data_IF_045500363914
#
_entry.id   IF_045500363914
#
_cell.length_a   1.000
_cell.length_b   1.000
_cell.length_c   1.000
_cell.angle_alpha   90.00
_cell.angle_beta   90.00
_cell.angle_gamma   90.00
#
_symmetry.space_group_name_H-M   'P 1'
#
loop_
_entity.id
_entity.type
_entity.pdbx_description
1 polymer ?
#
# COMPACT_ATOMS: atom_id res chain seq x y z
N UNK A 1 -13.47 9.48 -2.04
CA UNK A 1 -13.49 9.54 -3.91
C UNK A 1 -11.77 8.90 -3.93
N UNK A 2 -11.54 7.98 -4.20
CA UNK A 2 -10.14 7.29 -4.54
C UNK A 2 -9.08 8.37 -5.62
N UNK A 3 -9.00 8.75 -4.84
CA UNK A 3 -7.87 9.98 -5.30
C UNK A 3 -6.36 9.60 -5.83
N UNK A 4 -5.98 8.15 -5.31
CA UNK A 4 -4.65 7.36 -5.45
C UNK A 4 -4.30 6.15 -5.54
N UNK A 5 -5.75 5.97 -6.69
CA UNK A 5 -6.35 4.48 -7.38
C UNK A 5 -5.63 4.75 -8.67
N UNK A 6 -4.77 4.20 -9.31
CA UNK A 6 -4.47 4.19 -10.35
C UNK A 6 -5.73 3.72 -11.73
N UNK A 7 -5.76 4.54 -12.69
CA UNK A 7 -6.92 4.15 -13.62
C UNK A 7 -6.58 2.78 -14.81
N UNK A 8 -7.36 2.19 -15.02
CA UNK A 8 -7.50 1.48 -16.15
C UNK A 8 -6.33 1.87 -17.61
N UNK A 9 -6.42 2.86 -17.75
CA UNK A 9 -5.65 3.31 -18.75
C UNK A 9 -3.96 3.58 -18.11
N UNK A 10 -3.81 3.15 -16.61
CA UNK A 10 -2.50 3.22 -15.93
C UNK A 10 -2.40 1.93 -16.59
N UNK A 11 -3.20 1.28 -16.21
CA UNK A 11 -2.84 -0.61 -16.05
C UNK A 11 -2.23 -0.62 -17.60
N UNK A 12 -2.69 -0.32 -18.79
CA UNK A 12 -2.36 -0.20 -19.81
C UNK A 12 -0.84 0.14 -20.61
N UNK A 13 -0.57 1.13 -19.76
CA UNK A 13 0.89 1.63 -19.70
C UNK A 13 1.92 0.94 -19.02
N UNK A 14 1.60 0.87 -17.89
CA UNK A 14 2.05 -0.24 -17.37
C UNK A 14 2.32 -1.65 -18.01
N UNK A 15 1.48 -2.13 -18.55
CA UNK A 15 1.72 -3.26 -19.43
C UNK A 15 2.72 -2.91 -20.33
N UNK A 16 2.71 -1.95 -21.16
CA UNK A 16 3.80 -1.13 -22.37
C UNK A 16 5.26 -1.21 -21.78
N UNK A 17 5.21 -0.21 -20.47
CA UNK A 17 6.36 -0.02 -19.81
C UNK A 17 6.92 -1.37 -19.29
N UNK A 18 6.26 -2.29 -18.80
CA UNK A 18 6.97 -3.52 -18.55
C UNK A 18 7.43 -4.98 -19.72
N UNK A 19 6.53 -4.46 -21.14
CA UNK A 19 6.93 -5.10 -22.01
C UNK A 19 7.95 -4.16 -23.29
N UNK A 20 8.50 -3.52 -22.43
CA UNK A 20 9.64 -2.29 -23.23
C UNK A 20 10.94 -2.61 -22.50
N UNK A 21 10.87 -3.32 -21.61
CA UNK A 21 12.03 -3.26 -20.21
C UNK A 21 12.69 -2.11 -19.75
N UNK A 22 11.38 -1.22 -19.17
CA UNK A 22 11.16 -0.06 -18.39
C UNK A 22 11.40 -0.49 -16.95
N UNK A 23 10.35 -1.71 -16.33
CA UNK A 23 10.40 -2.07 -14.85
C UNK A 23 11.41 -3.23 -14.95
N UNK A 24 12.13 -2.13 -14.05
CA UNK A 24 13.39 -3.86 -13.64
C UNK A 24 12.68 -4.43 -12.01
N UNK A 25 11.84 -3.62 -11.44
CA UNK A 25 11.18 -4.32 -10.28
C UNK A 25 10.02 -4.27 -10.27
N UNK A 26 9.31 -5.39 -9.58
CA UNK A 26 8.18 -5.57 -9.48
C UNK A 26 7.69 -5.37 -8.24
N UNK A 27 7.45 -4.98 -7.45
CA UNK A 27 6.50 -5.46 -5.81
C UNK A 27 5.17 -5.66 -5.57
N UNK A 28 4.80 -6.43 -5.66
CA UNK A 28 3.06 -7.04 -5.39
C UNK A 28 2.92 -6.94 -3.75
N UNK A 29 1.77 -6.61 -3.30
CA UNK A 29 1.07 -6.47 -2.06
C UNK A 29 -0.23 -6.38 -1.87
N UNK A 30 -0.82 -7.70 -1.57
CA UNK A 30 -2.10 -7.70 -1.46
C UNK A 30 -2.96 -7.11 -2.81
N UNK A 31 -2.16 -7.95 -3.56
CA UNK A 31 -2.63 -7.51 -5.35
C UNK A 31 -2.68 -8.88 -5.44
N UNK A 32 -3.68 -9.70 -6.64
CA UNK A 32 -3.25 -10.62 -7.64
C UNK A 32 -3.87 -10.05 -8.76
N UNK A 33 -3.20 -9.32 -9.51
CA UNK A 33 -2.94 -8.76 -10.91
C UNK A 33 -3.43 -9.65 -12.30
N UNK A 34 -2.69 -10.88 -11.75
CA UNK A 34 -2.57 -11.93 -12.61
C UNK A 34 -3.64 -12.85 -13.07
N UNK A 35 -4.73 -12.55 -11.92
CA UNK A 35 -6.20 -13.22 -11.30
C UNK A 35 -7.23 -12.30 -12.45
N UNK A 36 -6.63 -11.18 -11.41
CA UNK A 36 -8.55 -9.97 -11.47
C UNK A 36 -8.46 -9.15 -12.75
N UNK A 37 -7.17 -8.73 -13.45
CA UNK A 37 -6.98 -7.78 -14.50
C UNK A 37 -7.88 -8.69 -15.42
N UNK A 38 -8.31 -8.59 -16.42
CA UNK A 38 -8.56 -8.56 -17.72
C UNK A 38 -8.12 -9.18 -18.38
N UNK A 39 -7.96 -10.27 -19.18
CA UNK A 39 -7.17 -11.51 -19.65
C UNK A 39 -6.87 -10.48 -21.45
N UNK A 40 -7.44 -9.56 -21.90
CA UNK A 40 -6.96 -8.25 -22.99
C UNK A 40 -5.98 -8.30 -22.59
N UNK A 41 -5.34 -7.16 -20.79
CA UNK A 41 -4.23 -7.22 -20.98
C UNK A 41 -2.78 -7.80 -20.91
N UNK A 42 -3.01 -9.44 -21.30
CA UNK A 42 -2.43 -10.37 -20.65
C UNK A 42 -1.04 -9.77 -19.96
N UNK A 43 -1.55 -9.64 -18.60
CA UNK A 43 -0.56 -9.31 -17.31
C UNK A 43 0.47 -10.28 -17.32
N UNK A 44 0.33 -11.39 -17.47
CA UNK A 44 1.36 -12.58 -17.44
C UNK A 44 2.39 -12.41 -18.41
N UNK A 45 2.04 -12.21 -19.73
CA UNK A 45 3.29 -12.04 -20.67
C UNK A 45 3.93 -10.53 -20.52
N UNK A 46 3.50 -9.22 -19.73
CA UNK A 46 4.02 -8.50 -19.08
C UNK A 46 5.05 -9.02 -17.95
N UNK A 47 4.45 -9.57 -16.87
CA UNK A 47 5.23 -9.98 -15.65
C UNK A 47 6.53 -10.94 -16.22
N UNK A 48 6.35 -11.57 -17.30
CA UNK A 48 7.55 -12.68 -18.03
C UNK A 48 8.68 -11.61 -18.16
N UNK A 49 8.59 -10.38 -18.88
CA UNK A 49 9.40 -9.51 -18.80
C UNK A 49 10.12 -8.83 -18.00
N UNK A 50 9.81 -8.54 -16.61
CA UNK A 50 10.22 -7.76 -15.42
C UNK A 50 11.03 -8.76 -14.79
N UNK A 51 12.43 -8.03 -15.16
CA UNK A 51 14.01 -9.13 -14.26
C UNK A 51 13.75 -9.71 -12.73
N UNK A 52 12.84 -8.60 -12.04
CA UNK A 52 12.78 -9.34 -10.44
C UNK A 52 11.46 -9.13 -10.29
N UNK A 53 10.82 -9.96 -9.52
CA UNK A 53 9.28 -9.92 -9.26
C UNK A 53 9.41 -10.27 -7.62
N UNK A 54 8.89 -9.32 -6.70
CA UNK A 54 8.65 -9.65 -5.27
C UNK A 54 7.44 -9.74 -4.90
N UNK A 55 6.44 -10.52 -4.17
CA UNK A 55 5.40 -10.84 -3.39
C UNK A 55 5.42 -11.16 -2.34
N UNK A 56 4.39 -10.31 -1.48
CA UNK A 56 4.24 -9.88 -0.19
C UNK A 56 3.06 -10.69 0.14
N UNK A 57 2.86 -11.62 -0.74
CA UNK A 57 0.98 -12.54 -0.41
C UNK A 57 1.54 -13.49 0.44
N UNK A 58 0.46 -13.45 1.61
CA UNK A 58 0.07 -14.29 2.45
C UNK A 58 0.21 -15.88 1.97
N UNK A 59 -0.51 -15.86 0.65
CA UNK A 59 -1.03 -17.44 0.33
C UNK A 59 -0.27 -17.63 -0.95
N UNK A 60 0.03 -18.89 -1.70
CA UNK A 60 0.42 -18.73 -2.84
C UNK A 60 -0.82 -18.57 -4.13
N UNK A 61 -0.49 -17.61 -4.67
CA UNK A 61 -1.59 -17.05 -6.00
C UNK A 61 -0.91 -17.08 -7.00
N UNK A 62 -1.90 -16.72 -8.22
CA UNK A 62 -1.43 -16.57 -9.51
C UNK A 62 0.15 -15.52 -9.80
N UNK A 63 0.06 -14.51 -9.13
CA UNK A 63 0.71 -13.54 -8.85
C UNK A 63 1.97 -14.01 -8.09
N UNK A 64 2.41 -14.55 -6.87
CA UNK A 64 2.95 -14.65 -6.03
C UNK A 64 3.64 -15.63 -6.98
N UNK A 65 3.37 -17.22 -7.73
CA UNK A 65 3.70 -18.04 -8.43
C UNK A 65 4.98 -17.75 -9.69
N UNK A 66 4.71 -16.73 -10.26
CA UNK A 66 5.08 -16.15 -11.17
C UNK A 66 6.50 -14.94 -10.30
N UNK A 67 6.11 -14.76 -9.29
CA UNK A 67 7.45 -13.74 -8.49
C UNK A 67 8.63 -14.61 -8.37
N UNK A 68 9.85 -13.72 -8.20
CA UNK A 68 10.93 -14.59 -7.84
C UNK A 68 11.57 -14.83 -7.13
N UNK A 69 10.68 -14.19 -5.37
CA UNK A 69 11.02 -13.93 -4.04
C UNK A 69 9.70 -13.59 -3.62
N UNK A 70 9.65 -14.81 -2.86
CA UNK A 70 8.09 -14.42 -2.09
C UNK A 70 8.61 -13.87 -0.48
N UNK A 71 7.89 -13.16 0.10
CA UNK A 71 8.12 -12.57 1.54
C UNK A 71 6.76 -12.41 2.09
N UNK A 72 6.22 -13.58 2.90
CA UNK A 72 4.90 -13.50 3.87
C UNK A 72 4.57 -12.34 4.10
N UNK A 73 3.82 -11.45 4.03
CA UNK A 73 3.49 -10.48 5.14
C UNK A 73 2.29 -10.68 6.23
N UNK A 74 2.64 -10.24 7.29
CA UNK A 74 2.31 -10.56 8.40
C UNK A 74 0.45 -10.18 8.55
N UNK A 75 -0.36 -11.31 8.83
CA UNK A 75 -1.85 -10.99 8.85
C UNK A 75 -2.10 -10.01 9.65
N UNK A 76 -2.84 -8.90 9.60
CA UNK A 76 -3.56 -7.80 10.16
C UNK A 76 -3.49 -7.77 11.79
N UNK A 77 -3.86 -8.74 11.91
CA UNK A 77 -4.02 -8.88 13.34
C UNK A 77 -2.26 -8.90 14.19
N UNK A 78 -1.49 -8.93 13.53
CA UNK A 78 -0.32 -9.26 13.95
C UNK A 78 0.86 -8.34 13.96
N UNK A 79 0.21 -7.05 12.64
CA UNK A 79 1.28 -5.56 12.64
C UNK A 79 0.12 -4.49 12.93
N UNK A 80 1.63 -3.66 12.81
CA UNK A 80 0.70 -1.99 13.23
C UNK A 80 0.59 -1.74 12.16
N UNK A 81 -0.77 -0.79 11.55
CA UNK A 81 -1.01 -0.02 10.44
C UNK A 81 -1.45 0.90 10.88
N UNK A 82 -1.79 1.71 9.70
CA UNK A 82 -2.93 2.94 9.62
C UNK A 82 -3.78 2.61 8.21
N UNK A 83 -4.78 3.44 8.04
CA UNK A 83 -5.55 3.55 6.83
C UNK A 83 -6.45 5.00 7.23
N UNK A 84 -5.55 5.49 5.69
CA UNK A 84 -6.95 7.12 6.10
C UNK A 84 -8.12 7.09 4.83
N UNK A 85 -9.47 5.85 5.51
CA UNK A 85 -10.34 5.81 4.40
C UNK A 85 -10.74 7.59 3.69
N UNK A 86 -10.68 8.23 3.94
CA UNK A 86 -11.62 9.61 4.15
C UNK A 86 -10.57 10.82 4.55
N UNK A 87 -10.55 12.28 3.57
CA UNK A 87 -9.81 13.04 4.57
C UNK A 87 -10.22 13.52 5.91
N UNK A 88 -9.42 13.69 6.66
CA UNK A 88 -9.48 13.64 8.55
C UNK A 88 -10.09 12.48 8.64
N UNK A 89 -9.87 11.11 8.29
CA UNK A 89 -10.54 10.05 9.13
C UNK A 89 -9.32 8.92 8.98
N UNK A 90 -8.30 9.40 10.49
CA UNK A 90 -7.48 8.22 10.16
C UNK A 90 -7.68 7.08 10.82
N UNK A 91 -7.64 6.06 10.63
CA UNK A 91 -7.93 4.63 11.54
C UNK A 91 -6.22 4.26 11.69
N UNK A 92 -6.24 3.68 12.98
CA UNK A 92 -4.93 2.79 13.62
C UNK A 92 -5.06 1.25 13.69
N UNK A 93 -4.52 0.64 12.94
CA UNK A 93 -4.45 -1.02 13.27
C UNK A 93 -3.41 -1.25 14.36
N UNK A 94 -3.59 -1.97 15.51
CA UNK A 94 -2.64 -2.50 16.52
C UNK A 94 -2.72 -3.67 16.59
N UNK A 95 -1.32 -4.14 16.64
CA UNK A 95 -1.56 -5.97 16.80
C UNK A 95 -2.33 -6.67 18.05
N UNK A 96 -3.28 -7.54 17.83
CA UNK A 96 -3.61 -8.06 19.01
C UNK A 96 -2.82 -9.71 19.36
N UNK A 97 -2.22 -9.82 18.39
CA UNK A 97 -1.08 -10.91 18.92
C UNK A 97 0.30 -10.99 17.85
N UNK A 98 1.43 -11.56 18.46
CA UNK A 98 2.74 -11.60 18.04
C UNK A 98 2.51 -12.58 16.86
N UNK A 99 3.61 -12.25 15.98
CA UNK A 99 4.38 -12.71 14.54
C UNK A 99 3.77 -14.25 15.06
N UNK A 100 3.05 -15.18 14.44
CA UNK A 100 2.93 -16.45 14.67
C UNK A 100 4.30 -17.62 14.01
N UNK A 101 5.06 -16.80 13.17
CA UNK A 101 5.71 -17.82 12.17
C UNK A 101 7.22 -16.84 12.18
N UNK A 102 6.99 -15.83 12.86
CA UNK A 102 8.43 -14.82 12.74
C UNK A 102 9.35 -14.35 11.59
N UNK A 103 8.20 -13.96 10.40
CA UNK A 103 8.25 -13.12 9.19
C UNK A 103 8.14 -11.81 10.08
N UNK A 104 8.45 -10.97 9.08
CA UNK A 104 8.55 -9.39 9.23
C UNK A 104 7.33 -8.85 8.37
N UNK A 105 6.81 -8.08 8.96
CA UNK A 105 6.19 -6.78 7.89
C UNK A 105 6.33 -6.47 6.77
N UNK A 106 5.59 -6.00 5.94
CA UNK A 106 6.01 -5.47 4.69
C UNK A 106 6.76 -4.10 5.09
N UNK A 107 6.20 -3.02 5.91
CA UNK A 107 6.75 -1.75 6.43
C UNK A 107 8.24 -1.89 7.06
N UNK A 108 8.79 -3.50 7.53
CA UNK A 108 9.62 -3.29 8.44
C UNK A 108 10.43 -4.05 7.33
N UNK A 109 10.16 -5.20 6.58
CA UNK A 109 11.01 -5.61 5.53
C UNK A 109 11.18 -4.49 4.15
N UNK A 110 10.87 -3.40 4.19
CA UNK A 110 10.70 -2.10 2.73
C UNK A 110 11.89 -1.28 4.02
N UNK A 111 11.37 -0.96 4.89
CA UNK A 111 12.62 -0.04 6.02
C UNK A 111 14.18 -0.62 6.05
N UNK A 112 14.30 -1.94 6.54
CA UNK A 112 14.89 -3.18 6.52
C UNK A 112 16.55 -3.00 5.47
N UNK A 113 15.35 -3.33 4.06
CA UNK A 113 15.96 -3.00 2.80
C UNK A 113 16.39 -1.39 2.57
N UNK A 114 15.97 -0.70 2.55
CA UNK A 114 16.32 0.43 2.30
C UNK A 114 17.15 0.99 3.20
N UNK A 115 17.54 0.94 4.49
CA UNK A 115 18.58 1.18 5.14
C UNK A 115 19.50 0.25 5.42
N UNK A 116 19.79 -0.92 4.42
CA UNK A 116 20.57 -1.34 4.02
C UNK A 116 21.47 -1.30 2.34
N UNK A 117 20.72 -0.82 2.34
CA UNK A 117 21.30 -0.16 0.66
C UNK A 117 21.69 1.37 0.63
N UNK A 118 20.94 2.08 1.44
CA UNK A 118 21.01 3.42 0.99
C UNK A 118 22.91 3.91 1.91
N UNK A 119 23.27 4.41 1.61
CA UNK A 119 24.15 5.50 2.35
C UNK A 119 24.10 6.06 3.66
N UNK A 120 24.54 6.10 4.40
CA UNK A 120 24.52 6.72 5.98
C UNK A 120 23.98 7.98 5.92
N UNK A 121 24.17 8.88 5.28
CA UNK A 121 23.26 10.35 5.17
C UNK A 121 21.96 10.39 4.97
N UNK A 122 21.54 9.08 4.03
CA UNK A 122 20.23 9.16 3.27
C UNK A 122 18.90 7.94 4.58
N UNK A 123 19.99 7.60 5.24
CA UNK A 123 18.90 6.37 6.25
C UNK A 123 17.54 7.02 6.85
N UNK A 124 16.99 6.26 6.78
CA UNK A 124 15.40 6.51 7.40
C UNK A 124 16.04 6.11 9.12
N UNK A 125 15.56 7.01 9.97
CA UNK A 125 16.24 7.22 11.47
C UNK A 125 15.59 5.81 12.19
N UNK A 126 14.14 5.78 11.69
CA UNK A 126 13.33 4.43 12.07
C UNK A 126 13.94 3.19 12.08
N UNK A 127 13.87 2.57 13.20
CA UNK A 127 14.32 1.09 13.17
C UNK A 127 13.29 0.33 12.59
N UNK A 128 12.22 0.73 12.94
CA UNK A 128 10.55 0.06 12.66
C UNK A 128 9.50 0.28 11.90
N UNK A 129 9.00 -0.69 11.75
CA UNK A 129 7.34 0.03 10.95
C UNK A 129 6.59 1.31 11.83
N UNK A 130 6.88 0.40 12.95
CA UNK A 130 5.69 1.32 14.08
C UNK A 130 6.64 2.67 14.72
N UNK A 131 7.90 2.82 14.49
CA UNK A 131 8.69 4.28 15.06
C UNK A 131 8.57 5.35 13.98
N UNK A 132 8.53 4.54 12.15
CA UNK A 132 7.90 5.17 11.27
C UNK A 132 6.74 5.78 11.16
N UNK A 133 5.32 4.94 11.37
CA UNK A 133 4.27 5.43 11.94
C UNK A 133 4.08 6.47 12.63
N UNK A 134 4.40 6.00 13.91
CA UNK A 134 4.56 7.16 15.14
C UNK A 134 4.91 8.41 14.35
N UNK A 135 6.13 8.00 13.97
CA UNK A 135 6.75 9.49 13.16
C UNK A 135 5.71 10.78 12.52
N UNK A 136 5.00 9.83 11.82
CA UNK A 136 4.35 10.46 10.47
C UNK A 136 3.17 10.92 11.10
N UNK A 137 2.31 10.16 12.49
CA UNK A 137 1.48 10.67 13.12
C UNK A 137 1.62 11.57 13.66
N UNK A 138 2.79 11.79 13.97
CA UNK A 138 3.50 13.63 14.96
C UNK A 138 3.43 14.54 14.12
N UNK A 139 3.18 14.57 12.90
CA UNK A 139 3.04 15.84 11.97
C UNK A 139 1.76 15.85 11.70
N UNK A 140 0.99 15.17 12.52
CA UNK A 140 -1.02 15.62 12.73
C UNK A 140 -0.90 16.04 13.96
N UNK A 141 -0.21 16.02 14.60
CA UNK A 141 -0.47 16.72 16.20
C UNK A 141 -0.05 17.99 16.42
N UNK A 142 -0.20 19.10 16.69
CA UNK A 142 -0.15 20.26 17.41
C UNK A 142 0.23 20.50 18.75
N UNK A 143 0.11 19.38 19.95
CA UNK A 143 -0.32 19.67 21.35
C UNK A 143 1.00 19.67 21.96
N UNK A 144 1.08 19.60 23.02
CA UNK A 144 2.30 19.17 24.19
C UNK A 144 2.48 17.99 24.64
N UNK A 145 1.94 16.88 24.36
CA UNK A 145 2.47 15.65 24.61
C UNK A 145 1.95 14.42 23.02
N UNK A 146 2.64 14.57 22.45
CA UNK A 146 2.17 12.95 21.47
C UNK A 146 2.01 11.65 21.80
N UNK A 147 2.77 11.19 23.17
CA UNK A 147 2.55 10.19 23.79
C UNK A 147 1.07 10.19 23.92
N UNK A 148 0.09 10.79 24.70
CA UNK A 148 -1.14 11.35 25.18
C UNK A 148 -1.98 11.08 24.09
N UNK A 149 -1.83 11.71 22.50
CA UNK A 149 -2.59 11.71 21.63
C UNK A 149 -2.57 10.60 21.14
N UNK A 150 -1.10 9.79 21.19
CA UNK A 150 -1.51 8.49 20.51
C UNK A 150 -1.53 7.42 21.50
N UNK A 151 -1.72 7.67 22.45
CA UNK A 151 -1.84 6.31 22.90
C UNK A 151 -3.82 6.60 23.39
N UNK A 152 -4.51 7.91 23.17
CA UNK A 152 -5.81 8.15 22.98
C UNK A 152 -6.18 7.46 21.56
N UNK A 153 -5.77 7.96 20.06
CA UNK A 153 -6.08 7.76 18.72
C UNK A 153 -5.71 5.47 18.90
N UNK A 154 -5.05 5.40 19.71
CA UNK A 154 -4.68 3.48 19.59
C UNK A 154 -6.28 3.55 20.52
N UNK A 155 -6.03 3.74 21.90
CA UNK A 155 -7.63 3.50 22.75
C UNK A 155 -8.64 3.50 21.42
N UNK A 156 -9.11 4.38 20.89
CA UNK A 156 -10.09 5.13 20.21
C UNK A 156 -10.43 4.05 18.39
N UNK A 157 -8.72 3.66 18.44
CA UNK A 157 -8.46 3.08 16.71
C UNK A 157 -9.08 3.93 15.94
N UNK A 158 -8.51 5.05 16.12
CA UNK A 158 -7.84 6.83 15.71
C UNK A 158 -8.28 7.65 15.61
N UNK A 159 -8.42 8.48 14.70
CA UNK A 159 -8.35 10.14 14.73
C UNK A 159 -9.64 10.90 14.14
N UNK A 160 -10.86 10.85 14.31
CA UNK A 160 -12.17 11.15 13.36
C UNK A 160 -12.69 12.31 13.73
N UNK A 161 -11.64 13.45 12.95
CA UNK A 161 -12.44 14.68 12.74
C UNK A 161 -13.81 14.23 12.02
N UNK A 162 -14.87 15.54 12.70
CA UNK A 162 -15.73 15.99 12.27
C UNK A 162 -15.54 16.31 10.79
N UNK A 163 -15.43 15.80 9.86
CA UNK A 163 -15.89 16.53 8.17
C UNK A 163 -17.21 17.21 8.00
N UNK A 164 -17.35 18.60 8.52
CA UNK A 164 -18.12 19.17 7.52
C UNK A 164 -18.25 19.41 6.40
N UNK A 165 -18.97 18.45 5.54
CA UNK A 165 -18.92 18.40 4.48
C UNK A 165 -20.31 19.33 3.67
N UNK A 166 -19.43 20.59 2.87
CA UNK A 166 -20.64 22.31 2.31
C UNK A 166 -20.48 21.34 1.10
N UNK A 167 -20.17 20.33 0.31
CA UNK A 167 -19.75 19.86 -1.00
C UNK A 167 -21.34 19.86 -1.54
N UNK A 168 -21.73 20.48 -2.33
CA UNK A 168 -22.84 20.33 -3.26
C UNK A 168 -22.42 19.65 -4.29
N UNK A 169 -22.98 18.21 -4.23
CA UNK A 169 -22.69 17.17 -5.29
C UNK A 169 -23.67 17.81 -6.79
N UNK A 170 -22.93 18.30 -7.65
CA UNK A 170 -23.42 18.19 -8.78
C UNK A 170 -23.59 17.15 -9.70
N UNK A 171 -25.40 16.44 -10.59
CA UNK A 171 -24.21 15.79 -11.62
C UNK A 171 -23.95 15.91 -12.44
N UNK A 172 -22.42 15.38 -13.54
CA UNK A 172 -22.55 15.92 -14.52
C UNK A 172 -23.04 14.61 -15.86
N UNK A 173 -24.35 15.37 -16.41
CA UNK A 173 -25.04 14.82 -17.24
C UNK A 173 -24.18 15.23 -18.75
N UNK A 174 -23.12 15.61 -18.69
CA UNK A 174 -22.15 15.69 -20.31
C UNK A 174 -21.65 14.86 -19.90
N UNK A 175 -21.11 13.63 -19.58
CA UNK A 175 -20.34 12.46 -19.48
C UNK A 175 -20.69 11.59 -20.79
N UNK A 176 -20.20 11.64 -21.77
CA UNK A 176 -20.84 10.44 -22.76
C UNK A 176 -20.18 9.21 -21.99
N UNK A 177 -20.59 7.70 -21.68
CA UNK A 177 -20.10 7.08 -21.86
C UNK A 177 -19.33 6.51 -23.31
N UNK A 178 -18.54 6.56 -23.41
CA UNK A 178 -17.54 5.57 -24.34
C UNK A 178 -17.68 4.17 -24.47
N UNK A 179 -18.77 3.55 -25.26
CA UNK A 179 -18.82 2.17 -25.40
C UNK A 179 -17.61 1.78 -26.29
N UNK A 180 -16.59 1.18 -25.86
CA UNK A 180 -15.29 0.17 -26.49
C UNK A 180 -16.42 -0.84 -26.84
N UNK A 181 -16.60 -1.00 -28.58
CA UNK A 181 -17.61 -1.88 -29.09
C UNK A 181 -16.07 -3.19 -28.85
N UNK A 182 -16.73 -3.94 -28.96
CA UNK A 182 -15.32 -5.20 -29.24
C UNK A 182 -14.58 -5.31 -30.39
#
# INVERSE_FOLDING_TARGET
LISNASSYSDMIKFKEDAASGKVDLLISYNANPVYSLPSSLEVKKAFDKIPYKVSFSSSLDETSELSDLILPDLHPLEQWGDYEGKKNLRYIIQPAMKPLYGNLSIGDSILSTFNNIEPKDNKIEQNTYLEFLKNSWATLYTGKSFNTFWNNAVKNGGVFDQLESKTSLNFNSKEEFVVVSK
#
